data_IF_889585442967
#
_entry.id   IF_889585442967
#
_cell.length_a   1.000
_cell.length_b   1.000
_cell.length_c   1.000
_cell.angle_alpha   90.00
_cell.angle_beta   90.00
_cell.angle_gamma   90.00
#
_symmetry.space_group_name_H-M   'P 1'
#
loop_
_entity.id
_entity.type
_entity.pdbx_description
1 polymer ?
#
# COMPACT_ATOMS: atom_id res chain seq x y z
N UNK A 1 -13.64 -11.03 -15.12
CA UNK A 1 -13.57 -10.76 -13.49
C UNK A 1 -13.83 -9.15 -13.66
N UNK A 2 -13.36 -7.95 -14.24
CA UNK A 2 -13.85 -6.41 -13.90
C UNK A 2 -15.37 -6.38 -14.24
N UNK A 3 -16.26 -7.14 -15.24
CA UNK A 3 -17.10 -6.79 -15.61
C UNK A 3 -18.26 -6.99 -14.36
N UNK A 4 -18.01 -8.15 -13.84
CA UNK A 4 -18.77 -8.53 -12.51
C UNK A 4 -19.00 -8.01 -11.26
N UNK A 5 -20.00 -7.38 -10.75
CA UNK A 5 -19.58 -6.15 -9.57
C UNK A 5 -19.67 -7.40 -8.07
N UNK A 6 -20.52 -8.46 -8.42
CA UNK A 6 -20.13 -9.26 -7.47
C UNK A 6 -18.88 -9.55 -6.80
N UNK A 7 -17.87 -10.19 -8.03
CA UNK A 7 -16.89 -10.33 -7.73
C UNK A 7 -15.70 -9.05 -7.74
N UNK A 8 -15.99 -8.03 -8.07
CA UNK A 8 -15.41 -7.09 -7.33
C UNK A 8 -15.36 -6.58 -6.29
N UNK A 9 -17.11 -6.56 -5.63
CA UNK A 9 -16.87 -6.71 -4.38
C UNK A 9 -16.39 -7.55 -3.48
N UNK A 10 -16.52 -8.72 -4.16
CA UNK A 10 -15.75 -10.02 -3.45
C UNK A 10 -14.48 -9.90 -2.92
N UNK A 11 -13.39 -9.66 -4.27
CA UNK A 11 -12.32 -9.47 -4.09
C UNK A 11 -11.64 -8.13 -3.96
N UNK A 12 -12.34 -7.00 -3.77
CA UNK A 12 -12.01 -5.77 -3.72
C UNK A 12 -10.64 -5.17 -4.12
N UNK A 13 -9.82 -4.89 -3.83
CA UNK A 13 -8.50 -4.44 -3.79
C UNK A 13 -7.31 -5.82 -4.89
N UNK A 14 -7.25 -7.16 -4.19
CA UNK A 14 -6.86 -8.13 -4.32
C UNK A 14 -7.45 -8.56 -5.87
N UNK A 15 -8.24 -7.92 -6.62
CA UNK A 15 -8.57 -8.51 -7.77
C UNK A 15 -7.48 -9.09 -8.92
N UNK A 16 -6.13 -8.12 -9.36
CA UNK A 16 -5.26 -8.50 -9.75
C UNK A 16 -4.38 -9.73 -9.51
N UNK A 17 -4.35 -10.23 -8.09
CA UNK A 17 -3.64 -11.14 -7.91
C UNK A 17 -4.22 -12.37 -7.71
N UNK A 18 -5.33 -12.14 -7.87
CA UNK A 18 -6.34 -13.58 -8.27
C UNK A 18 -6.57 -13.32 -9.44
N UNK A 19 -6.73 -12.64 -10.64
CA UNK A 19 -6.28 -12.54 -11.90
C UNK A 19 -5.66 -13.23 -12.39
N UNK A 20 -4.09 -12.95 -11.94
CA UNK A 20 -2.67 -13.72 -12.24
C UNK A 20 -3.17 -15.30 -11.83
N UNK A 21 -3.02 -15.42 -10.48
CA UNK A 21 -3.27 -16.77 -10.32
C UNK A 21 -4.02 -17.32 -11.06
N UNK A 22 -5.77 -17.01 -11.48
CA UNK A 22 -6.21 -17.98 -12.44
C UNK A 22 -5.96 -17.95 -14.05
N UNK A 23 -4.46 -16.83 -14.40
CA UNK A 23 -4.17 -16.69 -15.54
C UNK A 23 -3.24 -17.58 -15.85
N UNK A 24 -2.19 -18.12 -14.59
CA UNK A 24 -1.29 -18.97 -14.44
C UNK A 24 -1.85 -20.52 -14.19
N UNK A 25 -2.65 -20.76 -14.26
CA UNK A 25 -3.90 -22.03 -14.07
C UNK A 25 -4.27 -22.43 -15.42
N UNK A 26 -4.72 -21.33 -15.83
CA UNK A 26 -5.01 -21.79 -17.84
C UNK A 26 -4.10 -21.91 -18.30
N UNK A 27 -2.40 -21.44 -18.17
CA UNK A 27 -1.45 -21.57 -18.94
C UNK A 27 -0.37 -22.46 -18.29
N UNK A 28 -0.67 -23.20 -17.71
CA UNK A 28 0.27 -24.13 -16.43
C UNK A 28 0.82 -24.49 -17.93
N UNK A 29 1.11 -25.03 -19.16
CA UNK A 29 1.70 -26.06 -20.02
C UNK A 29 2.99 -24.67 -20.88
N UNK A 30 2.36 -23.48 -20.70
CA UNK A 30 3.44 -22.13 -20.92
C UNK A 30 4.39 -21.40 -20.28
N UNK A 31 3.59 -21.28 -18.88
CA UNK A 31 3.97 -20.80 -17.71
C UNK A 31 4.50 -21.63 -16.74
N UNK A 32 5.94 -21.77 -16.59
CA UNK A 32 6.77 -22.36 -15.58
C UNK A 32 6.67 -21.30 -14.30
N UNK A 33 5.73 -22.19 -13.50
CA UNK A 33 5.45 -21.09 -12.29
C UNK A 33 5.68 -21.66 -11.28
N UNK A 34 6.41 -21.46 -10.25
CA UNK A 34 7.13 -22.17 -8.94
C UNK A 34 6.67 -21.63 -7.68
N UNK A 35 5.62 -22.35 -6.79
CA UNK A 35 5.49 -21.96 -4.98
C UNK A 35 6.56 -21.92 -4.45
N UNK A 36 6.78 -21.03 -4.06
CA UNK A 36 8.08 -21.23 -2.57
C UNK A 36 7.26 -20.65 -1.13
N UNK A 37 8.12 -21.75 -0.31
CA UNK A 37 7.27 -21.90 0.80
C UNK A 37 7.07 -19.82 1.77
N UNK A 38 6.52 -19.63 1.97
CA UNK A 38 6.37 -17.81 2.48
C UNK A 38 7.48 -17.64 3.65
N UNK A 39 8.38 -19.17 4.50
CA UNK A 39 8.83 -18.39 5.37
C UNK A 39 10.36 -19.14 4.70
N UNK A 40 10.18 -19.18 3.54
CA UNK A 40 11.73 -19.66 2.97
C UNK A 40 11.76 -19.03 1.68
N UNK A 41 10.64 -18.36 1.41
CA UNK A 41 10.94 -17.49 -0.13
C UNK A 41 12.21 -16.63 0.00
N UNK A 42 12.26 -16.99 -1.89
CA UNK A 42 14.09 -16.18 -2.05
C UNK A 42 13.75 -14.58 -2.97
N UNK A 43 12.24 -14.30 -2.66
CA UNK A 43 11.56 -13.54 -3.82
C UNK A 43 11.17 -12.03 -2.56
N UNK A 44 10.48 -12.70 -1.71
CA UNK A 44 9.73 -11.41 -0.41
C UNK A 44 9.67 -11.89 0.74
N UNK A 45 9.67 -10.86 1.81
CA UNK A 45 8.99 -11.40 2.91
C UNK A 45 7.92 -10.13 3.22
N UNK A 46 7.55 -10.40 4.50
CA UNK A 46 6.28 -9.43 4.81
C UNK A 46 6.46 -8.76 6.35
N UNK A 47 7.42 -7.89 6.76
CA UNK A 47 7.47 -7.29 7.48
C UNK A 47 5.90 -6.98 8.38
N UNK A 48 5.46 -6.13 9.30
CA UNK A 48 6.42 -6.78 10.53
C UNK A 48 6.09 -7.85 11.07
N UNK A 49 5.46 -9.09 10.24
CA UNK A 49 5.20 -10.66 10.74
C UNK A 49 6.60 -11.47 10.40
N UNK A 50 7.32 -11.31 9.42
CA UNK A 50 8.24 -12.20 9.64
C UNK A 50 9.16 -12.00 10.50
N UNK A 51 10.12 -13.48 11.02
CA UNK A 51 10.72 -13.59 11.78
C UNK A 51 12.11 -13.67 11.30
N UNK A 52 12.08 -13.63 10.17
CA UNK A 52 13.60 -13.65 9.53
C UNK A 52 13.92 -13.20 8.17
N UNK A 53 15.10 -12.32 8.20
CA UNK A 53 15.28 -12.13 6.24
C UNK A 53 15.14 -13.49 5.28
N UNK A 54 16.23 -14.38 6.07
CA UNK A 54 15.78 -15.39 4.95
C UNK A 54 16.98 -15.16 3.87
N UNK A 55 16.09 -15.38 2.67
CA UNK A 55 17.27 -15.30 1.50
C UNK A 55 15.88 -14.52 0.43
N UNK A 56 15.19 -13.57 0.93
CA UNK A 56 14.30 -13.21 0.64
C UNK A 56 15.23 -11.61 0.47
N UNK A 57 15.50 -11.46 -1.50
CA UNK A 57 15.65 -9.93 -1.93
C UNK A 57 14.98 -8.92 -1.49
N UNK A 58 13.47 -8.77 -1.12
CA UNK A 58 12.51 -7.85 -1.12
C UNK A 58 12.02 -7.74 0.41
N UNK A 59 11.89 -6.62 1.06
CA UNK A 59 10.83 -6.40 2.42
C UNK A 59 9.57 -5.94 1.41
N UNK A 60 8.67 -6.76 1.39
CA UNK A 60 7.09 -6.28 0.72
C UNK A 60 6.19 -5.95 2.17
N UNK A 61 6.05 -3.92 2.38
CA UNK A 61 5.74 -3.65 3.58
C UNK A 61 4.51 -3.58 3.45
N UNK A 62 3.68 -4.21 3.48
CA UNK A 62 1.85 -3.83 3.57
C UNK A 62 1.00 -3.11 4.41
N UNK A 63 1.15 -4.07 5.39
CA UNK A 63 0.62 -3.11 6.51
C UNK A 63 1.39 -2.32 7.34
N UNK A 64 1.00 -1.17 7.91
CA UNK A 64 1.51 0.15 9.06
C UNK A 64 2.24 -1.18 9.99
N UNK A 65 3.48 -0.78 10.35
CA UNK A 65 4.00 -1.48 11.49
C UNK A 65 3.53 -0.62 12.85
N UNK A 66 2.59 -0.98 13.95
CA UNK A 66 1.78 -0.70 14.75
C UNK A 66 2.35 -1.65 16.19
N UNK A 67 2.55 -1.12 17.02
CA UNK A 67 2.90 -1.81 18.26
C UNK A 67 1.99 -1.85 19.50
N UNK A 68 1.25 -2.44 20.39
CA UNK A 68 0.15 -2.36 21.05
C UNK A 68 0.89 -2.80 22.23
N UNK A 69 0.65 -2.50 23.53
CA UNK A 69 0.65 -2.86 25.19
C UNK A 69 -0.10 -4.19 25.53
N UNK A 70 -0.98 -4.45 25.01
CA UNK A 70 -2.14 -5.00 24.93
C UNK A 70 -2.76 -5.66 23.25
N UNK A 71 -3.39 -6.45 23.44
CA UNK A 71 -3.83 -6.97 21.98
C UNK A 71 -4.82 -6.42 21.66
N UNK A 72 -4.86 -5.16 20.58
CA UNK A 72 -5.54 -4.40 19.79
C UNK A 72 -7.16 -4.81 20.20
N UNK A 73 -7.77 -6.26 19.85
CA UNK A 73 -8.85 -7.04 19.90
C UNK A 73 -9.80 -6.34 21.49
N UNK A 74 -8.25 -6.16 22.74
CA UNK A 74 -8.73 -6.12 23.90
C UNK A 74 -8.25 -4.41 24.40
N UNK A 75 -8.48 -3.70 23.85
CA UNK A 75 -8.32 -2.38 23.96
C UNK A 75 -7.14 -1.95 23.93
N UNK A 76 -6.17 -2.66 23.23
CA UNK A 76 -4.73 -2.44 23.77
C UNK A 76 -4.38 -0.96 22.97
N UNK A 77 -3.85 -0.34 23.66
CA UNK A 77 -3.10 0.98 23.25
C UNK A 77 -2.36 0.83 22.53
N UNK A 78 -1.92 1.64 21.06
CA UNK A 78 -0.63 1.74 20.02
C UNK A 78 0.39 2.65 20.88
N UNK A 79 1.26 1.88 21.40
CA UNK A 79 2.77 2.42 21.45
C UNK A 79 3.96 2.66 20.81
N UNK A 80 3.19 2.80 19.38
CA UNK A 80 4.19 2.82 18.66
C UNK A 80 3.61 2.75 17.46
N UNK A 81 3.88 3.80 16.48
CA UNK A 81 3.11 3.31 14.83
C UNK A 81 4.27 4.14 13.47
N UNK A 82 4.58 3.14 12.93
CA UNK A 82 4.67 3.81 11.79
C UNK A 82 4.03 3.50 10.05
N UNK A 83 3.42 3.92 9.42
CA UNK A 83 2.87 4.00 8.17
C UNK A 83 2.92 4.43 7.25
N UNK A 84 3.69 3.94 5.86
CA UNK A 84 4.33 4.62 4.74
C UNK A 84 3.35 5.34 4.42
N UNK A 85 1.90 5.68 4.53
CA UNK A 85 0.69 6.07 3.88
C UNK A 85 0.62 7.53 4.50
N UNK A 86 1.15 7.54 5.59
CA UNK A 86 1.80 8.70 6.26
C UNK A 86 2.47 10.29 5.83
N UNK A 87 3.42 9.43 5.03
CA UNK A 87 4.71 9.71 4.04
C UNK A 87 4.24 10.47 2.94
N UNK A 88 3.27 10.68 2.36
CA UNK A 88 2.33 11.15 0.53
C UNK A 88 2.74 12.29 0.36
N UNK A 89 2.84 13.23 1.44
CA UNK A 89 3.30 14.82 1.15
C UNK A 89 4.31 14.96 -0.52
N UNK A 90 3.97 16.00 -1.24
CA UNK A 90 4.86 15.88 -2.02
C UNK A 90 6.35 16.45 -1.39
N UNK A 91 6.30 17.56 -0.72
CA UNK A 91 7.56 17.80 0.18
C UNK A 91 8.16 16.65 0.69
N UNK A 92 7.76 15.64 1.03
CA UNK A 92 8.86 14.51 1.72
C UNK A 92 9.27 13.65 0.33
N UNK A 93 8.34 13.19 -0.53
CA UNK A 93 9.42 12.64 -2.00
C UNK A 93 10.56 13.57 -2.62
N UNK A 94 10.74 15.06 -2.08
CA UNK A 94 11.47 15.65 -2.81
C UNK A 94 12.90 15.71 -1.95
N UNK A 95 12.88 15.78 -0.40
CA UNK A 95 13.88 15.26 0.43
C UNK A 95 12.98 14.65 1.75
N UNK A 96 13.62 13.24 1.65
CA UNK A 96 12.69 11.89 2.36
C UNK A 96 13.55 12.37 3.81
N UNK A 97 12.79 12.18 4.80
CA UNK A 97 13.14 11.98 6.13
C UNK A 97 13.55 10.67 6.68
N UNK A 98 14.05 10.80 7.61
CA UNK A 98 14.35 9.21 8.40
C UNK A 98 12.93 8.66 8.86
N UNK A 99 12.52 7.42 8.66
CA UNK A 99 11.56 6.68 9.60
C UNK A 99 12.35 6.55 10.89
N UNK A 100 11.50 6.95 11.53
CA UNK A 100 10.88 7.15 13.04
C UNK A 100 11.48 5.03 13.45
N UNK A 101 12.60 4.85 14.41
CA UNK A 101 12.92 3.84 14.54
C UNK A 101 11.86 2.86 15.77
N UNK A 102 11.64 1.92 15.41
CA UNK A 102 11.04 1.50 16.94
C UNK A 102 11.69 1.52 18.24
N UNK A 103 11.11 1.43 19.04
CA UNK A 103 11.21 1.41 20.29
C UNK A 103 12.12 0.36 20.59
N UNK A 104 13.16 -0.21 21.75
CA UNK A 104 13.81 -1.65 21.83
C UNK A 104 12.60 -2.51 22.27
N UNK A 105 13.15 -3.54 21.67
CA UNK A 105 12.00 -4.73 22.34
C UNK A 105 11.76 -5.10 23.37
N UNK A 106 10.52 -4.66 23.96
CA UNK A 106 9.82 -4.80 24.90
C UNK A 106 8.87 -6.37 25.00
N UNK A 107 8.74 -7.28 25.49
CA UNK A 107 8.19 -8.11 26.28
C UNK A 107 6.93 -8.13 26.53
N UNK A 108 5.86 -8.56 25.48
CA UNK A 108 4.49 -8.66 26.02
C UNK A 108 3.73 -7.72 25.34
N UNK A 109 4.23 -7.12 24.03
CA UNK A 109 3.60 -6.53 23.19
C UNK A 109 2.78 -7.27 22.12
N UNK A 110 2.22 -6.28 21.13
CA UNK A 110 1.06 -6.87 19.94
C UNK A 110 1.51 -6.38 19.28
N UNK A 111 1.41 -6.82 18.04
CA UNK A 111 0.99 -6.14 16.59
C UNK A 111 -0.39 -6.43 16.12
N UNK A 112 -0.72 -6.05 15.28
CA UNK A 112 -2.22 -6.14 14.02
C UNK A 112 -2.35 -7.49 14.36
N UNK A 113 -4.12 -7.95 14.35
CA UNK A 113 -4.40 -9.32 14.37
C UNK A 113 -4.30 -10.15 15.95
N UNK A 114 -3.90 -8.86 16.98
CA UNK A 114 -3.35 -9.94 18.29
C UNK A 114 -2.23 -10.21 18.42
N UNK A 115 -1.30 -10.42 17.42
CA UNK A 115 0.05 -11.03 17.11
C UNK A 115 0.77 -10.93 17.82
N UNK A 116 1.71 -11.70 18.71
CA UNK A 116 2.52 -11.20 19.94
C UNK A 116 3.56 -10.88 19.12
N UNK A 117 4.81 -9.91 19.59
CA UNK A 117 5.43 -9.16 19.12
C UNK A 117 6.72 -10.09 19.64
N UNK A 118 7.98 -10.55 18.52
CA UNK A 118 8.36 -12.04 19.31
C UNK A 118 9.49 -10.93 18.88
N UNK A 119 11.33 -11.27 19.74
CA UNK A 119 12.15 -10.48 19.47
C UNK A 119 12.67 -10.40 18.14
N UNK A 120 12.20 -11.43 16.94
CA UNK A 120 12.69 -12.09 15.98
C UNK A 120 12.21 -10.69 15.10
N UNK A 121 10.58 -10.54 14.93
CA UNK A 121 10.34 -9.52 14.59
C UNK A 121 10.69 -8.32 14.65
N UNK A 122 10.86 -8.14 15.79
CA UNK A 122 11.36 -6.75 16.54
C UNK A 122 12.44 -6.50 15.37
N UNK A 123 13.73 -7.59 15.40
CA UNK A 123 15.14 -7.29 14.90
C UNK A 123 15.13 -7.10 13.07
N UNK A 124 14.03 -8.26 12.66
CA UNK A 124 13.74 -7.88 10.76
C UNK A 124 13.13 -6.71 10.59
N UNK A 125 12.19 -6.08 11.69
CA UNK A 125 11.51 -4.62 11.58
C UNK A 125 12.80 -3.39 11.35
N UNK A 126 12.85 -3.75 13.05
CA UNK A 126 14.42 -2.55 12.80
C UNK A 126 15.28 -2.76 12.07
N UNK A 127 15.75 -3.63 11.34
CA UNK A 127 16.87 -4.33 10.84
C UNK A 127 16.32 -3.54 8.58
N UNK A 128 15.41 -3.61 8.88
CA UNK A 128 14.60 -3.12 7.44
C UNK A 128 14.33 -1.67 7.77
N UNK A 129 14.37 -0.91 8.49
CA UNK A 129 13.99 0.73 9.16
C UNK A 129 15.36 1.35 9.04
N UNK A 130 16.52 0.84 9.36
CA UNK A 130 17.67 1.17 8.98
C UNK A 130 18.32 1.49 7.94
N UNK A 131 18.07 0.20 7.26
CA UNK A 131 18.41 -0.11 5.63
C UNK A 131 17.63 1.31 5.21
N UNK A 132 16.56 0.93 5.48
CA UNK A 132 15.81 2.33 4.77
C UNK A 132 16.20 4.07 5.08
N UNK A 133 16.91 4.27 6.33
CA UNK A 133 17.16 5.59 6.61
C UNK A 133 18.84 5.62 5.75
N UNK A 134 19.33 4.30 5.92
CA UNK A 134 20.70 4.41 5.11
C UNK A 134 20.20 4.81 3.84
N UNK A 135 19.47 4.21 2.98
CA UNK A 135 19.29 4.37 1.69
C UNK A 135 18.55 5.95 1.59
N UNK A 136 17.86 6.43 2.54
CA UNK A 136 17.58 7.83 2.54
C UNK A 136 18.92 8.54 2.80
N UNK A 137 19.97 8.43 3.17
CA UNK A 137 21.32 9.27 3.13
C UNK A 137 21.93 9.76 2.33
N UNK A 138 21.38 8.16 0.71
CA UNK A 138 21.96 8.32 0.32
C UNK A 138 21.65 9.18 -1.69
N UNK A 139 20.13 9.57 -0.86
CA UNK A 139 18.95 10.25 -1.69
C UNK A 139 19.19 11.69 -1.98
N UNK A 140 19.66 12.02 -3.03
CA UNK A 140 19.52 14.08 -3.11
C UNK A 140 18.34 14.53 -2.84
N UNK A 141 18.49 15.58 -2.54
CA UNK A 141 17.71 16.48 -2.13
C UNK A 141 17.06 17.17 -3.29
N UNK A 142 15.94 16.73 -3.68
CA UNK A 142 15.30 17.29 -5.08
C UNK A 142 14.37 18.84 -4.75
N UNK A 143 15.15 19.74 -3.75
CA UNK A 143 13.87 20.03 -3.73
C UNK A 143 13.87 21.76 -4.73
N UNK A 144 15.13 22.64 -4.98
CA UNK A 144 15.96 23.29 -6.07
C UNK A 144 15.78 22.40 -7.13
N UNK A 145 15.41 21.23 -7.37
CA UNK A 145 15.29 21.10 -8.59
C UNK A 145 13.72 20.84 -9.60
N UNK A 146 13.20 20.41 -8.14
CA UNK A 146 11.67 20.63 -8.15
C UNK A 146 11.23 21.85 -8.62
N UNK A 147 11.72 22.74 -8.17
CA UNK A 147 11.74 24.70 -8.01
C UNK A 147 11.37 24.94 -9.92
N UNK A 148 12.08 24.04 -10.65
CA UNK A 148 11.88 24.39 -11.86
C UNK A 148 10.75 23.62 -12.86
N UNK A 149 10.59 22.78 -12.06
CA UNK A 149 8.96 22.01 -12.72
C UNK A 149 7.73 22.36 -12.21
N UNK A 150 8.04 23.36 -11.74
CA UNK A 150 6.71 24.11 -10.78
C UNK A 150 5.54 24.16 -11.66
N UNK A 151 6.28 25.50 -12.54
CA UNK A 151 5.28 25.84 -13.25
C UNK A 151 4.35 24.78 -14.27
N UNK A 152 5.04 24.24 -14.79
CA UNK A 152 4.75 22.67 -15.35
C UNK A 152 4.11 21.56 -14.42
N UNK A 153 4.28 21.33 -13.50
CA UNK A 153 3.44 20.78 -12.72
C UNK A 153 2.14 21.63 -12.19
N UNK A 154 2.00 22.81 -12.05
CA UNK A 154 0.62 23.26 -11.68
C UNK A 154 0.07 23.34 -12.75
N UNK A 155 0.40 23.36 -14.46
CA UNK A 155 -0.71 23.24 -15.35
C UNK A 155 -0.84 22.05 -15.05
N UNK A 156 -0.09 21.05 -14.96
CA UNK A 156 -0.64 19.55 -15.39
C UNK A 156 -1.99 18.84 -14.54
N UNK A 157 -1.26 19.45 -13.01
CA UNK A 157 -2.65 19.63 -12.24
C UNK A 157 -3.99 19.99 -12.41
N UNK A 158 -3.95 21.17 -13.08
CA UNK A 158 -5.08 22.19 -13.45
C UNK A 158 -6.04 21.41 -14.96
N UNK A 159 -4.86 21.02 -15.73
CA UNK A 159 -5.73 20.09 -16.83
C UNK A 159 -6.39 18.96 -16.08
N UNK A 160 -5.50 18.22 -15.10
CA UNK A 160 -6.30 16.88 -14.65
C UNK A 160 -7.36 17.31 -13.95
N UNK A 161 -7.67 18.46 -13.04
CA UNK A 161 -8.60 18.86 -12.42
C UNK A 161 -9.41 19.25 -13.22
N UNK A 162 -9.60 20.10 -14.57
CA UNK A 162 -10.49 20.25 -15.14
C UNK A 162 -11.20 18.99 -16.49
N UNK A 163 -10.35 17.90 -16.69
CA UNK A 163 -11.02 16.81 -17.00
C UNK A 163 -12.07 16.16 -15.94
N UNK A 164 -11.24 16.14 -14.89
CA UNK A 164 -12.07 15.00 -13.68
C UNK A 164 -13.79 16.70 -13.30
N UNK A 165 -13.70 17.49 -13.54
CA UNK A 165 -15.00 18.26 -13.69
C UNK A 165 -15.83 18.02 -14.49
N UNK A 166 -15.45 18.07 -15.99
CA UNK A 166 -15.69 17.60 -17.16
C UNK A 166 -16.50 16.53 -16.83
N UNK A 167 -15.78 15.41 -16.96
CA UNK A 167 -16.53 13.86 -16.57
C UNK A 167 -17.45 13.83 -15.89
N UNK A 168 -17.17 14.36 -14.42
CA UNK A 168 -18.37 15.01 -13.78
C UNK A 168 -19.45 15.42 -14.02
N UNK A 169 -19.43 16.49 -14.70
CA UNK A 169 -20.64 17.24 -15.25
C UNK A 169 -21.36 16.32 -16.59
N UNK A 170 -20.38 15.49 -17.33
CA UNK A 170 -21.17 14.65 -18.23
C UNK A 170 -21.73 13.29 -17.53
N UNK A 171 -21.56 13.03 -16.35
CA UNK A 171 -22.00 11.97 -15.48
C UNK A 171 -23.36 12.68 -15.23
N UNK A 172 -23.39 13.69 -14.70
CA UNK A 172 -24.79 14.30 -13.86
C UNK A 172 -25.19 14.77 -15.01
N UNK A 173 -25.20 15.33 -16.29
CA UNK A 173 -26.08 15.40 -17.00
C UNK A 173 -26.71 14.04 -18.38
N UNK A 174 -26.07 12.95 -17.96
CA UNK A 174 -26.54 11.47 -18.21
C UNK A 174 -27.69 10.84 -17.54
N UNK A 175 -27.25 11.28 -16.02
CA UNK A 175 -28.15 10.89 -15.23
C UNK A 175 -29.63 11.34 -15.57
N UNK A 176 -29.87 12.38 -15.73
CA UNK A 176 -30.72 13.33 -15.60
C UNK A 176 -31.47 13.16 -17.14
N UNK A 177 -30.90 12.51 -18.12
CA UNK A 177 -31.63 12.36 -19.45
C UNK A 177 -32.41 10.89 -18.72
N UNK A 178 -31.64 10.04 -18.22
CA UNK A 178 -32.17 8.84 -17.75
C UNK A 178 -33.60 8.93 -17.03
N UNK A 179 -33.14 9.70 -15.95
CA UNK A 179 -34.77 9.84 -15.12
C UNK A 179 -35.86 10.71 -16.25
N UNK A 180 -35.76 11.49 -17.17
CA UNK A 180 -36.47 11.98 -18.06
C UNK A 180 -37.32 10.85 -18.86
N UNK A 181 -36.27 9.84 -19.88
CA UNK A 181 -36.79 9.49 -20.26
C UNK A 181 -38.24 8.34 -19.61
N UNK A 182 -37.42 7.65 -18.21
CA UNK A 182 -38.20 7.28 -17.51
C UNK A 182 -39.34 7.82 -17.08
N UNK A 183 -39.67 9.10 -16.57
CA UNK A 183 -40.97 9.65 -16.30
C UNK A 183 -41.61 9.58 -17.85
N UNK A 184 -41.01 9.45 -19.09
CA UNK A 184 -41.94 9.92 -20.17
C UNK A 184 -42.12 8.23 -20.76
N UNK A 185 -42.03 7.30 -20.33
CA UNK A 185 -42.74 6.16 -20.58
C UNK A 185 -43.17 5.70 -19.59
N UNK A 186 -43.79 6.29 -18.72
CA UNK A 186 -44.51 5.99 -17.74
C UNK A 186 -46.07 6.26 -17.55
N UNK A 187 -46.41 7.33 -18.92
CA UNK A 187 -47.42 7.88 -19.11
C UNK A 187 -48.10 7.08 -20.62
#
# INVERSE_FOLDING_TARGET
>A
MEKEEEMKKALGWVREMYAWGVAVANHHRQVHYRVEDPEDSTTIIQPPFAERLGRAALCHYTWATSRFDKPPSKNGTEVYKWDKRDWREPHQALKPQHVPLPPNFTEGQFLHFDAPLTLKNHQVTLRMMEQMNQAIDQLPDLTEQAKQFEPTLQRLISERDAKVAAQKSRAAAGSGKVALRRLLSSS
#
